data_IF_720904353174
#
_entry.id   IF_720904353174
#
_cell.length_a   1.000
_cell.length_b   1.000
_cell.length_c   1.000
_cell.angle_alpha   90.00
_cell.angle_beta   90.00
_cell.angle_gamma   90.00
#
_symmetry.space_group_name_H-M   'P 1'
#
loop_
_entity.id
_entity.type
_entity.pdbx_description
1 polymer ?
#
# COMPACT_ATOMS: atom_id res chain seq x y z
N UNK A 1 -23.53 9.26 -8.91
CA UNK A 1 -23.52 7.89 -7.86
C UNK A 1 -24.14 8.63 -6.50
N UNK A 2 -23.50 9.77 -6.26
CA UNK A 2 -23.08 10.34 -5.10
C UNK A 2 -25.11 10.32 -4.46
N UNK A 3 -25.78 11.06 -5.24
CA UNK A 3 -27.04 11.26 -5.27
C UNK A 3 -27.74 10.32 -4.85
N UNK A 4 -27.61 8.30 -4.88
CA UNK A 4 -28.27 7.52 -4.97
C UNK A 4 -27.06 6.59 -3.85
N UNK A 5 -25.90 7.22 -3.24
CA UNK A 5 -25.16 6.38 -2.71
C UNK A 5 -25.51 6.49 -0.51
N UNK A 6 -25.75 5.39 -0.47
CA UNK A 6 -26.22 5.37 1.22
C UNK A 6 -24.99 6.14 2.23
N UNK A 7 -23.73 5.70 1.93
CA UNK A 7 -22.15 6.01 2.40
C UNK A 7 -21.77 6.33 1.12
N UNK A 8 -20.75 7.25 1.11
CA UNK A 8 -19.95 8.25 1.00
C UNK A 8 -18.20 8.24 1.67
N UNK A 9 -17.36 7.97 1.35
CA UNK A 9 -15.85 8.08 2.02
C UNK A 9 -14.82 7.34 0.99
N UNK A 10 -13.34 7.51 1.78
CA UNK A 10 -12.06 7.08 1.76
C UNK A 10 -12.08 5.25 1.78
N UNK A 11 -11.15 4.55 1.49
CA UNK A 11 -11.19 3.31 1.12
C UNK A 11 -11.53 2.25 2.45
N UNK A 12 -10.89 3.06 3.53
CA UNK A 12 -10.74 2.07 4.75
C UNK A 12 -12.14 2.26 5.71
N UNK A 13 -12.13 3.87 5.56
CA UNK A 13 -13.20 4.40 6.37
C UNK A 13 -14.84 3.36 5.67
N UNK A 14 -15.26 3.60 4.35
CA UNK A 14 -16.41 2.86 3.46
C UNK A 14 -16.48 2.16 3.64
N UNK A 15 -15.24 1.29 3.82
CA UNK A 15 -15.33 -0.47 3.85
C UNK A 15 -15.49 -1.04 5.36
N UNK A 16 -14.96 -0.19 6.26
CA UNK A 16 -15.46 -0.36 7.92
C UNK A 16 -17.02 0.35 8.03
N UNK A 17 -17.06 1.44 8.02
CA UNK A 17 -18.81 1.96 7.82
C UNK A 17 -19.89 0.83 7.26
N UNK A 18 -19.86 -0.04 5.83
CA UNK A 18 -20.23 -0.66 5.10
C UNK A 18 -20.79 -1.97 5.86
N UNK A 19 -19.36 -2.93 6.19
CA UNK A 19 -19.57 -3.50 7.54
C UNK A 19 -20.28 -3.45 8.60
N UNK A 20 -20.49 -2.06 9.12
CA UNK A 20 -21.15 -1.84 10.35
C UNK A 20 -22.33 -1.75 10.19
N UNK A 21 -23.04 -1.06 8.39
CA UNK A 21 -24.27 -0.82 8.22
C UNK A 21 -25.06 -2.02 8.53
N UNK A 22 -25.10 -3.35 8.78
CA UNK A 22 -26.03 -4.09 8.97
C UNK A 22 -26.64 -4.62 8.03
N UNK A 23 -26.83 -4.08 6.39
CA UNK A 23 -26.89 -4.16 5.29
C UNK A 23 -26.34 -5.77 5.37
N UNK A 24 -27.37 -6.81 4.69
CA UNK A 24 -26.93 -8.36 4.45
C UNK A 24 -26.02 -8.01 2.75
N UNK A 25 -26.18 -7.25 1.83
CA UNK A 25 -25.60 -6.92 0.50
C UNK A 25 -25.55 -5.63 0.60
N UNK A 26 -24.17 -5.42 0.12
CA UNK A 26 -23.21 -4.03 0.41
C UNK A 26 -22.60 -4.20 -1.55
N UNK A 27 -23.52 -3.45 -2.17
CA UNK A 27 -22.77 -3.13 -3.21
C UNK A 27 -22.08 -1.78 -3.53
N UNK A 28 -20.67 -1.83 -3.71
CA UNK A 28 -19.69 -1.24 -3.51
C UNK A 28 -18.70 -0.76 -5.21
N UNK A 29 -19.32 0.73 -4.66
CA UNK A 29 -19.41 1.18 -6.28
C UNK A 29 -18.09 1.88 -6.11
N UNK A 30 -16.47 1.19 -6.19
CA UNK A 30 -15.39 1.61 -6.33
C UNK A 30 -14.15 0.18 -6.88
N UNK A 31 -13.04 0.58 -6.20
CA UNK A 31 -11.87 -0.22 -7.10
C UNK A 31 -11.83 -1.38 -6.72
N UNK A 32 -11.98 -2.52 -6.99
CA UNK A 32 -11.46 -3.83 -6.77
C UNK A 32 -10.97 -4.06 -5.27
N UNK A 33 -9.75 -3.57 -4.72
CA UNK A 33 -9.53 -3.79 -3.54
C UNK A 33 -10.04 -3.05 -2.55
N UNK A 34 -10.98 -2.14 -2.98
CA UNK A 34 -11.55 -1.99 -1.70
C UNK A 34 -12.86 -2.60 -1.64
N UNK A 35 -13.43 -3.39 -2.11
CA UNK A 35 -14.46 -4.52 -2.38
C UNK A 35 -13.89 -5.51 -1.69
N UNK A 36 -12.82 -6.06 -1.85
CA UNK A 36 -12.18 -7.25 -0.94
C UNK A 36 -11.60 -6.75 0.46
N UNK A 37 -11.49 -5.17 0.63
CA UNK A 37 -11.26 -5.19 2.29
C UNK A 37 -12.96 -4.70 2.79
N UNK A 38 -13.77 -4.59 1.94
CA UNK A 38 -15.41 -4.32 2.64
C UNK A 38 -15.62 -5.79 3.09
N UNK A 39 -15.34 -6.85 1.89
CA UNK A 39 -15.64 -8.57 2.05
C UNK A 39 -14.99 -8.68 3.61
N UNK A 40 -13.56 -8.11 3.52
CA UNK A 40 -12.72 -9.03 4.44
C UNK A 40 -13.37 -8.60 6.29
N UNK A 41 -13.43 -7.02 6.12
CA UNK A 41 -14.34 -6.93 7.39
C UNK A 41 -15.73 -6.89 7.56
N UNK A 42 -16.40 -7.96 6.56
CA UNK A 42 -17.84 -8.43 6.58
C UNK A 42 -17.68 -9.24 7.74
N UNK A 43 -19.21 -9.23 8.06
CA UNK A 43 -19.66 -10.62 8.69
C UNK A 43 -19.80 -11.69 8.04
N UNK A 44 -20.14 -12.90 8.39
CA UNK A 44 -19.66 -13.47 7.44
C UNK A 44 -21.37 -14.28 6.90
N UNK A 45 -22.58 -13.57 7.51
CA UNK A 45 -23.78 -13.08 6.82
C UNK A 45 -23.86 -11.75 5.90
N UNK A 46 -23.11 -11.55 5.58
CA UNK A 46 -22.77 -10.35 4.49
C UNK A 46 -22.23 -10.35 3.47
N UNK A 47 -22.45 -9.54 2.22
CA UNK A 47 -22.37 -10.48 0.85
C UNK A 47 -21.71 -8.96 0.05
N UNK A 48 -20.15 -8.78 0.03
CA UNK A 48 -19.92 -7.37 -0.81
C UNK A 48 -19.81 -7.51 -2.49
N UNK A 49 -20.58 -6.29 -3.12
CA UNK A 49 -20.96 -6.85 -4.39
C UNK A 49 -19.86 -5.56 -5.13
N UNK A 50 -19.05 -5.77 -5.97
CA UNK A 50 -18.31 -5.12 -6.92
C UNK A 50 -19.08 -5.30 -8.51
N UNK A 51 -19.70 -4.12 -8.96
CA UNK A 51 -20.69 -4.21 -10.21
C UNK A 51 -19.67 -3.93 -11.39
N UNK A 52 -18.45 -4.28 -11.05
CA UNK A 52 -17.52 -4.24 -12.59
C UNK A 52 -16.24 -4.74 -11.51
N UNK A 53 -15.91 -5.96 -11.98
CA UNK A 53 -15.08 -6.73 -11.38
C UNK A 53 -13.69 -5.96 -12.06
N UNK A 54 -13.82 -5.32 -13.35
CA UNK A 54 -12.53 -4.37 -14.21
C UNK A 54 -12.31 -3.40 -13.23
N UNK A 55 -13.35 -2.62 -12.63
CA UNK A 55 -12.81 -1.29 -11.72
C UNK A 55 -11.01 -1.62 -11.09
N UNK A 56 -10.29 -1.48 -11.52
CA UNK A 56 -9.01 -1.23 -11.00
C UNK A 56 -8.39 -0.54 -10.56
N UNK A 57 -6.88 -0.30 -9.42
CA UNK A 57 -5.93 0.95 -9.58
C UNK A 57 -4.88 0.68 -10.09
N UNK A 58 -4.58 1.41 -10.84
CA UNK A 58 -3.06 1.29 -11.32
C UNK A 58 -1.93 1.09 -10.56
N UNK A 59 -2.21 1.84 -9.02
CA UNK A 59 -0.93 1.52 -8.20
C UNK A 59 -1.03 0.44 -7.46
N UNK A 60 -2.46 -0.22 -7.06
CA UNK A 60 -2.43 -1.44 -6.65
C UNK A 60 -1.51 -3.14 -7.76
N UNK A 61 -1.91 -2.50 -8.68
CA UNK A 61 -1.73 -3.58 -9.85
C UNK A 61 -0.07 -3.67 -10.19
N UNK A 62 0.28 -2.78 -9.79
CA UNK A 62 2.45 -2.31 -9.66
C UNK A 62 2.47 -3.92 -8.44
N UNK A 63 1.93 -4.14 -7.60
CA UNK A 63 2.64 -4.88 -6.84
C UNK A 63 1.35 -6.33 -6.93
N UNK A 64 2.26 -7.55 -7.46
CA UNK A 64 1.36 -8.74 -6.97
C UNK A 64 2.11 -9.56 -6.83
N UNK A 65 1.23 -10.61 -5.76
CA UNK A 65 1.85 -11.74 -5.14
C UNK A 65 3.11 -12.51 -5.50
N UNK A 66 2.74 -12.94 -7.16
CA UNK A 66 4.10 -13.43 -7.24
C UNK A 66 5.02 -13.03 -7.36
N UNK A 67 4.93 -11.60 -7.79
CA UNK A 67 5.99 -10.99 -7.71
C UNK A 67 6.70 -10.24 -6.35
N UNK A 68 6.28 -10.24 -5.58
CA UNK A 68 6.52 -10.15 -4.23
C UNK A 68 7.14 -11.21 -3.22
N UNK A 69 6.50 -12.37 -3.53
CA UNK A 69 7.02 -13.97 -3.27
C UNK A 69 8.44 -14.26 -3.75
N UNK A 70 8.62 -13.31 -5.04
CA UNK A 70 9.91 -13.89 -5.65
C UNK A 70 10.89 -12.56 -4.90
N UNK A 71 10.66 -11.29 -4.93
CA UNK A 71 11.53 -10.14 -4.34
C UNK A 71 11.58 -11.22 -2.78
N UNK A 72 11.11 -11.92 -1.84
CA UNK A 72 10.90 -12.18 -0.58
C UNK A 72 12.10 -12.66 -0.62
N UNK A 73 11.89 -14.17 -1.97
CA UNK A 73 13.04 -15.04 -2.58
C UNK A 73 14.16 -14.86 -2.38
N UNK A 74 14.15 -13.56 -3.64
CA UNK A 74 15.55 -13.00 -3.69
C UNK A 74 16.43 -12.57 -1.97
N UNK A 75 15.13 -11.76 -1.50
CA UNK A 75 15.94 -11.28 -0.23
C UNK A 75 17.02 -12.13 0.71
N UNK A 76 15.90 -13.69 0.68
CA UNK A 76 16.88 -14.65 1.39
C UNK A 76 18.09 -15.24 0.85
N UNK A 77 18.69 -14.63 -0.25
CA UNK A 77 19.81 -14.93 -1.01
C UNK A 77 20.72 -13.94 -0.31
N UNK A 78 20.26 -12.81 0.59
CA UNK A 78 21.42 -11.61 1.09
C UNK A 78 20.66 -11.70 2.76
N UNK A 79 20.08 -11.78 3.04
CA UNK A 79 19.86 -11.40 4.90
C UNK A 79 18.62 -12.68 5.11
N UNK A 80 18.42 -12.88 6.45
CA UNK A 80 16.81 -13.47 6.73
C UNK A 80 16.00 -12.51 6.58
N UNK A 81 14.82 -12.17 5.89
CA UNK A 81 13.77 -11.13 5.60
C UNK A 81 12.58 -11.31 6.64
N UNK A 82 12.62 -12.64 7.38
CA UNK A 82 11.64 -12.63 8.20
C UNK A 82 12.71 -12.26 9.70
N UNK A 83 13.27 -12.71 9.67
CA UNK A 83 13.92 -11.97 10.93
C UNK A 83 14.35 -10.12 11.11
N UNK A 84 14.28 -10.02 9.84
CA UNK A 84 15.32 -8.86 9.38
C UNK A 84 14.11 -7.19 8.88
N UNK A 85 13.26 -7.70 8.38
CA UNK A 85 12.62 -6.85 7.10
C UNK A 85 11.31 -7.02 7.53
N UNK A 86 10.13 -6.06 8.15
CA UNK A 86 8.65 -6.20 8.08
C UNK A 86 7.99 -5.61 7.22
N UNK A 87 7.26 -6.54 6.37
CA UNK A 87 6.46 -5.76 5.21
C UNK A 87 5.28 -5.06 5.48
N UNK A 88 5.34 -4.06 4.82
CA UNK A 88 4.15 -3.09 4.89
C UNK A 88 3.59 -2.71 3.47
N UNK A 89 2.20 -3.20 3.15
CA UNK A 89 1.23 -3.10 2.15
C UNK A 89 0.61 -1.84 2.46
N UNK A 90 0.48 -0.97 1.42
CA UNK A 90 -0.68 0.57 1.76
C UNK A 90 -1.75 -0.84 1.25
N UNK A 91 -3.38 -0.03 1.95
CA UNK A 91 -4.69 -0.11 1.33
C UNK A 91 -4.75 -0.66 0.19
N UNK A 92 -4.20 -0.03 -0.57
CA UNK A 92 -4.19 0.05 -2.03
C UNK A 92 -3.54 -1.28 -2.67
N UNK A 93 -4.09 -2.30 -2.41
CA UNK A 93 -3.40 -3.83 -2.76
C UNK A 93 -3.89 -4.55 -2.85
N UNK A 94 -4.11 -5.74 -3.42
CA UNK A 94 -4.67 -6.67 -3.11
C UNK A 94 -4.79 -7.55 -1.69
N UNK A 95 -5.91 -8.29 -1.80
CA UNK A 95 -6.40 -8.65 -0.48
C UNK A 95 -5.14 -9.85 -0.23
N UNK A 96 -4.79 -10.87 -1.29
CA UNK A 96 -3.16 -11.65 -1.53
C UNK A 96 -2.14 -10.94 -0.40
N UNK A 97 -2.07 -9.92 -1.26
CA UNK A 97 -0.47 -9.09 -0.72
C UNK A 97 -0.99 -8.87 0.82
N UNK A 98 -2.02 -8.23 1.69
CA UNK A 98 -2.54 -8.22 2.95
C UNK A 98 -1.74 -9.71 3.52
N UNK A 99 -2.67 -10.39 2.99
CA UNK A 99 -2.08 -11.70 3.22
C UNK A 99 -0.54 -12.17 3.53
N UNK A 100 0.06 -11.64 2.44
CA UNK A 100 1.31 -12.29 2.47
C UNK A 100 2.19 -11.04 3.60
N UNK A 101 1.48 -9.67 3.88
CA UNK A 101 2.38 -9.27 5.00
C UNK A 101 1.72 -9.82 6.55
N UNK A 102 0.55 -9.93 6.60
CA UNK A 102 0.06 -11.23 7.72
C UNK A 102 1.27 -12.45 8.25
N UNK A 103 1.42 -13.56 7.01
CA UNK A 103 2.23 -14.25 7.31
C UNK A 103 3.53 -14.21 7.97
N UNK A 104 4.21 -13.53 6.82
CA UNK A 104 5.19 -12.49 7.44
C UNK A 104 5.54 -11.78 8.67
N UNK A 105 4.49 -11.82 9.26
CA UNK A 105 4.67 -10.47 10.29
C UNK A 105 4.61 -9.69 10.15
N UNK A 106 4.24 -8.96 8.77
CA UNK A 106 4.22 -7.44 8.61
C UNK A 106 2.75 -6.96 8.65
N UNK A 107 1.94 -5.80 8.06
CA UNK A 107 1.07 -4.84 8.42
C UNK A 107 0.26 -3.74 7.01
N UNK A 108 -0.50 -3.49 7.17
CA UNK A 108 -1.21 -2.86 6.65
C UNK A 108 -1.20 -1.37 6.83
N UNK A 109 -1.01 -0.28 6.06
CA UNK A 109 -0.62 1.38 5.97
C UNK A 109 -2.11 1.77 5.40
N UNK A 110 -2.39 2.74 5.91
CA UNK A 110 -2.82 3.83 5.31
C UNK A 110 -2.03 4.93 4.69
N UNK A 111 -2.76 6.15 4.06
CA UNK A 111 -2.17 7.62 4.09
C UNK A 111 -1.64 8.35 5.54
N UNK A 112 -2.74 8.32 6.26
CA UNK A 112 -2.99 8.84 7.52
C UNK A 112 -2.41 8.43 8.63
N UNK A 113 -1.83 6.65 8.94
CA UNK A 113 -1.27 5.99 9.59
C UNK A 113 -0.18 5.43 9.42
N UNK A 114 0.67 6.37 8.13
CA UNK A 114 1.65 5.92 7.63
C UNK A 114 2.90 5.36 8.15
N UNK A 115 2.99 7.10 8.88
CA UNK A 115 3.73 6.67 10.31
C UNK A 115 4.22 6.07 11.61
N UNK A 116 2.88 5.95 11.73
CA UNK A 116 2.55 5.15 13.22
C UNK A 116 3.28 3.87 12.93
N UNK A 117 2.83 3.22 11.71
CA UNK A 117 3.31 2.10 10.83
C UNK A 117 4.49 1.36 10.96
N UNK A 118 5.45 2.98 10.61
CA UNK A 118 6.16 2.43 10.42
C UNK A 118 7.02 2.70 11.60
N UNK A 119 7.11 2.98 12.29
CA UNK A 119 7.40 3.18 14.21
C UNK A 119 6.89 1.94 14.28
N UNK A 120 5.81 1.11 14.53
CA UNK A 120 5.33 -0.19 14.82
C UNK A 120 6.25 -1.12 14.41
N UNK A 121 6.81 -0.92 12.78
CA UNK A 121 7.86 -1.85 12.17
C UNK A 121 9.03 -1.87 12.80
N UNK A 122 9.49 -0.49 12.44
CA UNK A 122 11.09 -0.12 13.13
C UNK A 122 10.96 -0.80 14.46
N UNK A 123 10.21 -0.52 15.65
CA UNK A 123 9.84 -1.15 17.05
C UNK A 123 10.23 -2.87 16.77
N UNK A 124 10.22 -3.53 15.38
CA UNK A 124 10.00 -5.01 15.60
C UNK A 124 11.50 -5.51 15.01
N UNK A 125 11.52 -4.99 14.02
CA UNK A 125 12.64 -5.42 13.03
C UNK A 125 13.15 -4.41 11.88
N UNK A 126 14.73 -4.36 12.07
CA UNK A 126 15.28 -3.51 11.89
C UNK A 126 15.05 -2.86 10.08
N UNK A 127 14.72 -3.39 9.20
CA UNK A 127 14.06 -2.92 7.68
C UNK A 127 12.75 -3.10 7.75
N UNK A 128 12.08 -2.22 6.45
CA UNK A 128 11.03 -2.33 6.20
C UNK A 128 10.79 -2.64 4.62
N UNK A 129 10.18 -3.33 3.96
CA UNK A 129 9.68 -3.67 2.77
C UNK A 129 8.27 -3.18 2.02
N UNK A 130 8.18 -1.72 1.42
CA UNK A 130 7.32 -1.02 1.70
C UNK A 130 6.51 -1.15 -0.01
N UNK A 131 5.23 -1.46 0.22
CA UNK A 131 5.07 -1.63 -0.94
C UNK A 131 3.52 -1.41 -1.32
N UNK A 132 2.78 -0.96 -2.96
CA UNK A 132 3.22 -1.28 -3.81
C UNK A 132 3.86 0.37 -4.38
N UNK A 133 3.82 1.29 -3.61
CA UNK A 133 4.38 2.66 -3.80
C UNK A 133 5.29 3.00 -3.06
N UNK A 134 6.18 3.76 -3.69
CA UNK A 134 7.41 3.93 -3.50
C UNK A 134 7.37 5.30 -2.41
N UNK A 135 6.67 6.22 -2.66
CA UNK A 135 6.38 7.88 -2.75
C UNK A 135 5.49 8.07 -1.26
N UNK A 136 4.81 6.95 -0.71
CA UNK A 136 4.44 6.80 0.33
C UNK A 136 5.36 6.79 1.52
N UNK A 137 6.04 5.79 1.78
CA UNK A 137 7.12 4.83 2.52
C UNK A 137 8.08 6.22 2.21
N UNK A 138 8.61 6.17 1.18
CA UNK A 138 9.47 7.15 1.25
C UNK A 138 9.69 9.04 1.91
N UNK A 139 8.77 9.64 1.70
CA UNK A 139 8.13 10.62 2.21
C UNK A 139 7.67 10.35 3.42
N UNK A 140 7.16 9.19 3.88
CA UNK A 140 6.86 9.38 5.33
C UNK A 140 8.22 8.64 6.52
N UNK A 141 9.18 8.19 5.83
CA UNK A 141 9.94 7.45 6.14
C UNK A 141 11.32 8.67 6.59
N UNK A 142 11.59 9.45 5.16
CA UNK A 142 12.31 10.75 5.13
C UNK A 142 11.73 12.07 6.55
N UNK A 143 9.69 12.06 6.71
CA UNK A 143 9.82 13.22 7.66
C UNK A 143 10.00 12.73 9.25
N UNK A 144 10.53 10.92 9.01
CA UNK A 144 10.79 10.11 10.64
C UNK A 144 12.06 10.55 10.61
N UNK A 145 13.17 11.04 10.01
CA UNK A 145 14.65 11.04 10.10
C UNK A 145 15.38 10.11 9.12
N UNK A 146 14.76 9.36 8.75
CA UNK A 146 15.25 8.45 8.33
C UNK A 146 16.03 8.83 6.44
N UNK A 147 17.56 9.35 6.41
CA UNK A 147 18.07 9.43 5.36
C UNK A 147 18.15 8.94 4.27
N UNK A 148 18.03 9.73 3.06
CA UNK A 148 17.38 8.84 1.67
C UNK A 148 18.95 8.04 1.21
N UNK A 149 19.87 7.73 1.48
CA UNK A 149 20.38 7.04 1.38
C UNK A 149 20.28 5.68 1.58
N UNK A 150 19.42 5.39 3.36
CA UNK A 150 19.62 4.68 3.66
C UNK A 150 17.70 3.92 3.24
N UNK A 151 17.03 4.71 1.97
CA UNK A 151 16.18 3.88 1.48
C UNK A 151 16.39 3.98 0.06
N UNK A 152 16.57 2.47 -0.04
CA UNK A 152 16.52 1.78 -1.50
C UNK A 152 15.24 1.73 -2.24
N UNK A 153 14.97 1.31 -3.87
CA UNK A 153 14.48 1.25 -4.73
C UNK A 153 14.23 -0.12 -5.38
N UNK A 154 13.49 -0.59 -4.70
CA UNK A 154 13.36 -2.31 -5.35
C UNK A 154 12.73 -2.21 -6.65
N UNK A 155 13.68 -1.98 -7.90
CA UNK A 155 12.81 -2.79 -9.33
C UNK A 155 12.75 -4.03 -9.42
N UNK A 156 11.15 -4.10 -9.59
CA UNK A 156 10.94 -5.51 -9.46
C UNK A 156 11.04 -6.43 -11.00
N UNK A 157 11.04 -5.01 -12.25
CA UNK A 157 11.38 -5.84 -13.03
C UNK A 157 13.20 -6.78 -13.62
N UNK A 158 13.90 -6.46 -12.35
CA UNK A 158 15.31 -6.85 -12.39
C UNK A 158 15.81 -7.74 -10.95
N UNK A 159 16.38 -8.91 -11.49
CA UNK A 159 17.33 -9.47 -10.33
C UNK A 159 17.41 -8.58 -9.10
N UNK A 160 17.26 -9.07 -8.00
CA UNK A 160 17.18 -8.47 -6.57
C UNK A 160 17.12 -7.01 -6.70
N UNK A 161 15.74 -6.47 -7.23
CA UNK A 161 15.34 -5.43 -7.41
C UNK A 161 16.68 -4.43 -8.03
N UNK A 162 17.84 -4.75 -9.04
CA UNK A 162 18.59 -4.02 -9.54
C UNK A 162 19.29 -3.59 -8.69
N UNK A 163 19.41 -3.66 -7.13
CA UNK A 163 20.07 -3.80 -6.41
C UNK A 163 21.32 -4.52 -5.84
N UNK A 164 22.34 -4.01 -5.46
CA UNK A 164 23.52 -4.76 -4.90
C UNK A 164 23.60 -5.45 -3.50
N UNK A 165 24.17 -6.54 -2.98
CA UNK A 165 23.27 -6.69 -1.77
C UNK A 165 24.36 -5.90 -0.86
N UNK A 166 25.36 -5.65 -0.76
CA UNK A 166 25.41 -4.67 0.09
C UNK A 166 24.98 -3.18 0.11
N UNK A 167 23.71 -2.57 -0.74
CA UNK A 167 22.86 -1.74 -0.80
C UNK A 167 21.55 -2.33 -0.01
N UNK A 168 21.16 -3.83 -0.23
CA UNK A 168 19.91 -4.09 0.53
C UNK A 168 20.42 -4.32 2.26
N UNK A 169 21.65 -4.88 2.49
CA UNK A 169 21.96 -4.79 3.71
C UNK A 169 22.15 -3.20 4.84
N UNK A 170 22.17 -2.54 4.33
CA UNK A 170 22.64 -1.19 4.38
C UNK A 170 21.22 -0.03 4.58
N UNK A 171 20.74 -1.11 3.46
CA UNK A 171 19.07 -0.14 3.57
C UNK A 171 18.27 -0.10 4.75
N UNK A 172 17.22 0.86 4.93
CA UNK A 172 16.67 0.96 6.16
C UNK A 172 15.38 0.38 5.38
N UNK A 173 14.98 1.31 4.29
CA UNK A 173 13.63 1.10 3.61
C UNK A 173 14.04 0.35 2.28
N UNK A 174 13.28 -0.49 1.73
CA UNK A 174 13.45 -1.25 0.78
C UNK A 174 12.13 -0.66 -0.39
N UNK A 175 11.91 0.18 -1.17
CA UNK A 175 10.62 0.63 -1.34
C UNK A 175 10.30 -0.16 -2.98
N UNK A 176 9.29 -0.57 -2.97
CA UNK A 176 8.79 -0.76 -4.60
C UNK A 176 8.68 0.12 -4.90
N UNK A 177 9.30 0.01 -6.58
CA UNK A 177 9.06 0.91 -7.80
C UNK A 177 7.72 1.14 -8.35
N UNK A 178 6.52 1.33 -7.27
CA UNK A 178 5.49 1.53 -7.60
C UNK A 178 4.90 3.12 -7.79
N UNK A 179 4.20 3.43 -7.76
CA UNK A 179 3.41 4.74 -8.06
C UNK A 179 2.04 5.41 -8.42
N UNK A 180 1.12 6.04 -7.80
CA UNK A 180 -0.18 6.51 -8.43
C UNK A 180 0.12 7.20 -9.87
N UNK A 181 -0.48 6.75 -10.78
CA UNK A 181 -0.63 7.09 -12.37
C UNK A 181 -1.45 8.94 -12.03
N UNK A 182 -2.30 8.73 -11.23
CA UNK A 182 -2.90 10.09 -10.96
C UNK A 182 -2.07 11.00 -10.29
N UNK A 183 -1.88 10.70 -9.22
CA UNK A 183 -0.27 11.67 -8.48
C UNK A 183 0.52 12.11 -9.37
N UNK A 184 1.04 11.38 -10.51
CA UNK A 184 1.79 11.97 -11.08
C UNK A 184 1.11 12.76 -12.25
N UNK A 185 0.32 13.29 -12.31
CA UNK A 185 -0.17 14.19 -13.14
C UNK A 185 -0.52 15.78 -12.27
N UNK A 186 -0.54 15.45 -11.15
CA UNK A 186 -0.75 16.74 -10.15
C UNK A 186 0.84 17.29 -9.71
N UNK A 187 1.07 18.83 -10.13
CA UNK A 187 2.30 19.61 -10.18
C UNK A 187 1.68 20.74 -9.17
N UNK A 188 3.07 21.12 -8.79
CA UNK A 188 3.15 22.25 -8.27
C UNK A 188 2.72 23.07 -9.09
N UNK A 189 2.93 23.74 -9.91
CA UNK A 189 2.67 24.75 -11.14
C UNK A 189 0.58 24.53 -11.13
N UNK A 190 0.12 23.62 -10.45
CA UNK A 190 -1.16 23.74 -10.62
C UNK A 190 -2.04 24.18 -9.31
N UNK A 191 -1.04 24.34 -8.29
CA UNK A 191 -1.34 24.92 -6.32
C UNK A 191 -1.33 26.14 -6.78
N UNK A 192 0.28 27.03 -8.19
CA UNK A 192 0.48 28.72 -8.36
C UNK A 192 -0.78 29.16 -8.92
N UNK A 193 -1.10 28.46 -10.04
CA UNK A 193 -2.56 28.68 -11.04
C UNK A 193 -3.50 28.38 -10.43
N UNK A 194 -3.97 28.02 -9.40
CA UNK A 194 -5.23 28.03 -8.24
C UNK A 194 -4.84 29.00 -7.93
N UNK A 195 -4.33 29.19 -7.19
CA UNK A 195 -3.99 30.68 -6.24
C UNK A 195 -4.03 32.29 -7.05
N UNK A 196 -3.55 31.69 -8.14
CA UNK A 196 -4.01 33.20 -9.02
C UNK A 196 -5.24 33.68 -9.54
N UNK A 197 -6.43 32.33 -9.85
CA UNK A 197 -7.79 32.78 -10.17
C UNK A 197 -8.45 32.39 -8.60
N UNK A 198 -8.00 32.54 -7.43
CA UNK A 198 -8.52 32.12 -6.21
C UNK A 198 -7.70 32.76 -5.05
N UNK A 199 -7.18 33.94 -5.20
CA UNK A 199 -6.58 34.48 -4.29
C UNK A 199 -7.60 34.72 -2.66
#
# INVERSE_FOLDING_TARGET
VFTHADLTGDSLRLSREAAQSGAKYIVFCGVHFMAEVADILSRPDQIAILPDLAAGCSMADMANRAAVERAWEELQTVLDPDASITPVTYINSAADLKAFCGRHGGIVCTSSNARDILEWSFARREKVLFFPDQHLGRNTGYRMGIPLEAMVTWDFSKPLGGLTPEAIQNARMILWKGFCSVHQVFQPVHIDRFLERHP
#
